data_IF_933771408806
#
_entry.id   IF_933771408806
#
_cell.length_a   1.000
_cell.length_b   1.000
_cell.length_c   1.000
_cell.angle_alpha   90.00
_cell.angle_beta   90.00
_cell.angle_gamma   90.00
#
_symmetry.space_group_name_H-M   'P 1'
#
loop_
_entity.id
_entity.type
_entity.pdbx_description
1 polymer ?
#
# COMPACT_ATOMS: atom_id res chain seq x y z
N UNK A 1 -18.62 0.18 39.53
CA UNK A 1 -17.48 1.34 38.91
C UNK A 1 -18.48 1.61 37.77
N UNK A 2 -19.05 3.02 38.52
CA UNK A 2 -19.81 4.19 37.30
C UNK A 2 -18.87 4.81 36.15
N UNK A 3 -19.55 4.15 35.05
CA UNK A 3 -18.27 4.89 33.84
C UNK A 3 -19.24 6.62 34.09
N UNK A 4 -18.00 7.37 34.46
CA UNK A 4 -18.38 8.59 34.17
C UNK A 4 -18.28 9.10 33.11
N UNK A 5 -19.41 9.90 32.80
CA UNK A 5 -19.70 10.07 31.27
C UNK A 5 -18.91 11.27 30.83
N UNK A 6 -18.20 11.30 29.99
CA UNK A 6 -17.27 12.70 29.76
C UNK A 6 -18.50 14.13 29.82
N UNK A 7 -17.49 15.24 30.26
CA UNK A 7 -18.65 16.27 29.32
C UNK A 7 -18.84 16.00 28.02
N UNK A 8 -19.50 16.97 27.47
CA UNK A 8 -19.56 17.91 26.39
C UNK A 8 -18.23 18.31 25.75
N UNK A 9 -17.86 19.37 26.52
CA UNK A 9 -16.57 19.84 25.99
C UNK A 9 -15.57 18.80 25.78
N UNK A 10 -15.17 18.19 27.17
CA UNK A 10 -13.86 16.67 26.53
C UNK A 10 -14.01 15.78 25.43
N UNK A 11 -15.66 15.85 25.59
CA UNK A 11 -15.74 15.00 23.79
C UNK A 11 -15.76 15.41 22.39
N UNK A 12 -16.03 16.77 22.56
CA UNK A 12 -15.90 17.93 21.79
C UNK A 12 -13.49 17.99 21.17
N UNK A 13 -13.06 18.02 22.32
CA UNK A 13 -11.84 18.10 22.37
C UNK A 13 -11.23 16.38 22.13
N UNK A 14 -11.62 15.77 22.15
CA UNK A 14 -11.34 14.42 21.82
C UNK A 14 -11.78 14.25 20.67
N UNK A 15 -12.42 14.56 20.08
CA UNK A 15 -12.97 14.66 19.20
C UNK A 15 -11.96 15.50 17.27
N UNK A 16 -11.32 16.64 18.16
CA UNK A 16 -10.41 16.76 17.33
C UNK A 16 -9.24 16.48 17.48
N UNK A 17 -8.64 15.69 18.47
CA UNK A 17 -7.51 14.77 17.77
C UNK A 17 -7.62 14.28 16.28
N UNK A 18 -8.14 13.27 16.13
CA UNK A 18 -7.76 13.12 14.44
C UNK A 18 -7.28 14.30 13.59
N UNK A 19 -8.08 15.44 13.22
CA UNK A 19 -8.18 16.66 12.91
C UNK A 19 -6.44 16.97 13.22
N UNK A 20 -6.19 17.10 14.82
CA UNK A 20 -4.34 17.32 14.92
C UNK A 20 -3.34 16.47 14.41
N UNK A 21 -3.78 15.47 14.55
CA UNK A 21 -2.76 13.95 14.15
C UNK A 21 -2.62 14.23 12.26
N UNK A 22 -3.59 14.47 11.83
CA UNK A 22 -3.57 14.53 10.92
C UNK A 22 -2.74 15.86 9.75
N UNK A 23 -2.48 17.04 10.77
CA UNK A 23 -1.67 18.21 10.41
C UNK A 23 -0.10 17.90 10.65
N UNK A 24 0.28 16.56 11.58
CA UNK A 24 1.59 16.45 11.37
C UNK A 24 1.37 15.25 10.94
N UNK A 25 0.84 14.05 10.78
CA UNK A 25 1.19 13.11 9.83
C UNK A 25 0.99 13.05 8.71
N UNK A 26 0.10 13.71 7.94
CA UNK A 26 0.21 14.32 6.45
C UNK A 26 1.16 14.82 5.88
N UNK A 27 2.22 15.87 6.35
CA UNK A 27 3.18 16.18 6.01
C UNK A 27 4.35 15.49 6.56
N UNK A 28 4.21 14.54 7.12
CA UNK A 28 5.41 13.72 7.75
C UNK A 28 5.59 12.36 6.56
N UNK A 29 4.22 12.00 6.54
CA UNK A 29 4.52 11.06 5.51
C UNK A 29 4.30 10.98 3.84
N UNK A 30 4.30 12.34 3.97
CA UNK A 30 4.22 13.44 2.60
C UNK A 30 3.35 12.83 1.45
N UNK A 31 1.77 12.66 2.13
CA UNK A 31 0.68 12.17 1.61
C UNK A 31 0.33 10.35 2.13
N UNK A 32 -0.62 10.08 1.51
CA UNK A 32 -1.15 8.66 1.98
C UNK A 32 -0.71 7.25 1.76
N UNK A 33 -0.17 7.73 0.38
CA UNK A 33 -0.03 6.37 -0.70
C UNK A 33 1.20 6.41 -1.02
N UNK A 34 1.90 4.99 -1.19
CA UNK A 34 3.29 4.68 -1.40
C UNK A 34 2.74 3.48 -2.32
N UNK A 35 4.02 3.25 -3.23
CA UNK A 35 3.44 2.27 -3.93
C UNK A 35 5.04 1.29 -3.77
N UNK A 36 5.22 0.31 -3.44
CA UNK A 36 6.67 -0.72 -3.01
C UNK A 36 6.24 -2.00 -4.10
N UNK A 37 7.45 -2.65 -4.45
CA UNK A 37 7.55 -4.19 -4.60
C UNK A 37 7.04 -5.67 -3.61
N UNK A 38 5.95 -5.81 -4.45
CA UNK A 38 5.44 -7.14 -3.53
C UNK A 38 6.73 -8.38 -3.27
N UNK A 39 7.73 -8.11 -4.10
CA UNK A 39 8.71 -9.15 -4.15
C UNK A 39 9.80 -8.88 -3.84
N UNK A 40 11.04 -9.82 -3.52
CA UNK A 40 12.46 -8.90 -2.89
C UNK A 40 13.19 -8.82 -4.10
N UNK A 41 14.23 -7.85 -4.20
CA UNK A 41 15.70 -7.47 -5.45
C UNK A 41 16.73 -7.40 -4.23
N UNK A 42 17.48 -8.40 -4.00
CA UNK A 42 18.64 -8.26 -3.36
C UNK A 42 19.87 -7.74 -4.26
N UNK A 43 19.71 -8.46 -5.62
CA UNK A 43 21.29 -8.00 -6.44
C UNK A 43 20.57 -8.62 -7.87
N UNK A 44 21.21 -8.40 -9.01
CA UNK A 44 20.90 -8.59 -10.04
C UNK A 44 20.08 -10.28 -10.53
N UNK A 45 20.11 -10.80 -9.75
CA UNK A 45 19.83 -12.50 -9.86
C UNK A 45 18.35 -12.77 -9.62
N UNK A 46 18.48 -11.64 -8.61
CA UNK A 46 16.65 -11.00 -8.57
C UNK A 46 16.10 -10.86 -9.54
N UNK A 47 16.91 -9.23 -9.73
CA UNK A 47 16.33 -8.43 -10.64
C UNK A 47 16.10 -8.81 -12.04
N UNK A 48 16.76 -9.91 -12.79
CA UNK A 48 16.55 -10.68 -13.51
C UNK A 48 15.51 -11.84 -14.07
N UNK A 49 14.92 -11.78 -12.52
CA UNK A 49 13.52 -12.67 -12.10
C UNK A 49 12.49 -11.65 -13.23
N UNK A 50 12.65 -10.47 -12.12
CA UNK A 50 11.72 -9.69 -11.73
C UNK A 50 11.30 -8.86 -13.77
N UNK A 51 12.56 -8.18 -14.40
CA UNK A 51 12.87 -7.61 -15.05
C UNK A 51 13.86 -8.39 -16.70
N UNK A 52 13.77 -7.73 -16.96
CA UNK A 52 15.14 -8.89 -18.20
C UNK A 52 16.24 -9.83 -18.08
N UNK A 53 16.76 -10.35 -18.16
CA UNK A 53 15.38 -11.38 -19.12
C UNK A 53 13.82 -12.33 -18.90
N UNK A 54 13.93 -12.46 -16.70
CA UNK A 54 12.45 -13.12 -16.61
C UNK A 54 11.27 -12.59 -17.36
N UNK A 55 11.00 -11.44 -16.65
CA UNK A 55 9.78 -10.78 -17.55
C UNK A 55 9.25 -11.20 -18.57
N UNK A 56 9.90 -11.37 -19.97
CA UNK A 56 9.54 -12.11 -21.39
C UNK A 56 8.63 -13.43 -20.80
N UNK A 57 8.87 -14.13 -20.09
CA UNK A 57 7.99 -15.44 -20.04
C UNK A 57 6.63 -15.26 -19.16
N UNK A 58 5.93 -14.02 -18.09
CA UNK A 58 5.16 -13.92 -18.22
C UNK A 58 3.94 -13.15 -19.20
N UNK A 59 4.98 -12.28 -20.21
CA UNK A 59 4.51 -11.52 -21.20
C UNK A 59 4.05 -12.25 -22.29
N UNK A 60 5.11 -13.21 -22.74
CA UNK A 60 4.97 -14.48 -23.71
C UNK A 60 3.60 -15.06 -23.47
N UNK A 61 3.08 -15.65 -21.91
CA UNK A 61 1.93 -16.06 -21.72
C UNK A 61 0.86 -15.82 -22.03
N UNK A 62 0.59 -14.21 -21.44
CA UNK A 62 -0.21 -13.38 -21.56
C UNK A 62 -0.33 -13.10 -23.27
N UNK A 63 0.47 -12.66 -23.91
CA UNK A 63 0.09 -13.10 -25.47
C UNK A 63 -0.80 -14.15 -25.98
N UNK A 64 -0.05 -15.42 -25.35
CA UNK A 64 -1.05 -16.85 -25.69
C UNK A 64 -2.27 -16.41 -25.17
N UNK A 65 -2.39 -16.40 -24.10
CA UNK A 65 -3.75 -16.26 -23.71
C UNK A 65 -4.00 -14.84 -22.85
N UNK A 66 -4.76 -14.06 -22.85
CA UNK A 66 -4.88 -12.69 -22.72
C UNK A 66 -5.90 -12.90 -21.35
N UNK A 67 -6.25 -14.13 -20.65
CA UNK A 67 -6.80 -14.47 -19.28
C UNK A 67 -5.61 -14.35 -18.42
N UNK A 68 -4.34 -15.03 -19.02
CA UNK A 68 -3.61 -15.74 -17.87
C UNK A 68 -3.11 -14.01 -17.12
N UNK A 69 -3.69 -12.56 -17.57
CA UNK A 69 -3.23 -11.10 -16.83
C UNK A 69 -3.64 -11.42 -15.47
N UNK A 70 -4.65 -12.01 -15.44
CA UNK A 70 -4.93 -11.90 -13.83
C UNK A 70 -4.04 -13.46 -12.64
N UNK A 71 -3.46 -13.87 -13.56
CA UNK A 71 -2.46 -14.94 -12.69
C UNK A 71 -1.22 -13.96 -12.59
N UNK A 72 -0.67 -13.47 -13.48
CA UNK A 72 0.95 -12.93 -13.59
C UNK A 72 0.93 -11.59 -13.09
N UNK A 73 -0.03 -10.59 -12.77
CA UNK A 73 -0.55 -9.11 -12.80
C UNK A 73 -1.30 -9.01 -11.35
N UNK A 74 -0.86 -7.96 -11.12
CA UNK A 74 -1.67 -6.99 -10.43
C UNK A 74 -3.04 -6.66 -10.39
N UNK A 75 -3.91 -7.46 -11.30
CA UNK A 75 -5.18 -6.74 -11.74
C UNK A 75 -6.12 -7.81 -11.19
N UNK A 76 -5.16 -9.11 -10.54
CA UNK A 76 -6.63 -9.97 -10.00
C UNK A 76 -6.17 -9.94 -8.70
#
# INVERSE_FOLDING_TARGET
MSEEKLTREELIKKAEKPGRDAMILHPYYRGKVQVTAKCVVRNMDDFAIWYTPGVAKPCLAIKEDPLAVFEHTNKG
#
